data_IF_030319827902
#
_entry.id   IF_030319827902
#
_cell.length_a   1.000
_cell.length_b   1.000
_cell.length_c   1.000
_cell.angle_alpha   90.00
_cell.angle_beta   90.00
_cell.angle_gamma   90.00
#
_symmetry.space_group_name_H-M   'P 1'
#
loop_
_entity.id
_entity.type
_entity.pdbx_description
1 polymer ?
#
# COMPACT_ATOMS: atom_id res chain seq x y z
N UNK A 1 -57.21 -28.29 -34.02
CA UNK A 1 -56.37 -27.39 -34.34
C UNK A 1 -54.96 -27.30 -33.48
N UNK A 2 -54.30 -28.02 -34.16
CA UNK A 2 -52.65 -28.26 -33.15
C UNK A 2 -52.09 -27.88 -34.59
N UNK A 3 -51.19 -27.08 -34.27
CA UNK A 3 -49.68 -26.58 -34.60
C UNK A 3 -48.71 -25.50 -33.24
N UNK A 4 -47.59 -26.39 -32.96
CA UNK A 4 -46.65 -26.66 -33.92
C UNK A 4 -45.55 -25.81 -33.98
N UNK A 5 -44.55 -26.00 -33.28
CA UNK A 5 -43.38 -25.11 -32.96
C UNK A 5 -42.41 -25.24 -34.21
N UNK A 6 -41.46 -24.08 -35.08
CA UNK A 6 -40.59 -24.38 -34.90
C UNK A 6 -39.47 -23.40 -34.14
N UNK A 7 -38.57 -23.95 -34.02
CA UNK A 7 -36.83 -22.88 -34.18
C UNK A 7 -36.12 -21.85 -34.87
N UNK A 8 -35.53 -20.82 -34.09
CA UNK A 8 -34.55 -20.19 -34.39
C UNK A 8 -34.06 -19.05 -33.57
N UNK A 9 -33.50 -19.73 -32.71
CA UNK A 9 -31.57 -19.14 -33.15
C UNK A 9 -30.81 -17.80 -33.43
N UNK A 10 -29.93 -17.71 -32.82
CA UNK A 10 -28.99 -16.21 -32.76
C UNK A 10 -28.87 -15.96 -31.62
N UNK A 11 -27.25 -16.15 -31.35
CA UNK A 11 -26.54 -15.40 -30.28
C UNK A 11 -26.49 -13.81 -30.73
N UNK A 12 -26.64 -12.96 -29.27
CA UNK A 12 -25.71 -11.52 -29.62
C UNK A 12 -25.35 -11.04 -28.49
N UNK A 13 -23.87 -10.91 -28.55
CA UNK A 13 -22.86 -10.11 -27.52
C UNK A 13 -23.19 -8.78 -27.52
N UNK A 14 -23.42 -8.37 -26.51
CA UNK A 14 -24.04 -7.25 -25.89
C UNK A 14 -23.11 -6.33 -24.46
N UNK A 15 -21.36 -6.59 -24.91
CA UNK A 15 -20.80 -5.68 -24.28
C UNK A 15 -21.36 -4.99 -23.22
N UNK A 16 -20.13 -5.97 -21.71
CA UNK A 16 -19.85 -5.28 -20.63
C UNK A 16 -18.32 -4.39 -21.71
N UNK A 17 -18.94 -3.12 -21.72
CA UNK A 17 -17.90 -2.05 -21.51
C UNK A 17 -16.86 -2.17 -20.65
N UNK A 18 -15.29 -1.91 -20.94
CA UNK A 18 -14.61 -1.57 -19.78
C UNK A 18 -14.87 -0.10 -19.51
N UNK A 19 -15.35 0.04 -18.27
CA UNK A 19 -15.37 0.95 -17.75
C UNK A 19 -13.90 1.57 -17.46
N UNK A 20 -13.87 2.66 -18.13
CA UNK A 20 -12.19 2.64 -18.22
C UNK A 20 -12.09 3.77 -16.68
N UNK A 21 -11.72 2.97 -15.55
CA UNK A 21 -11.06 3.55 -14.27
C UNK A 21 -10.35 4.87 -14.25
N UNK A 22 -11.60 6.10 -14.36
CA UNK A 22 -10.52 7.16 -14.78
C UNK A 22 -9.75 7.90 -13.55
N UNK A 23 -8.70 7.51 -13.08
CA UNK A 23 -7.65 8.24 -12.19
C UNK A 23 -7.52 9.52 -12.08
N UNK A 24 -8.34 10.29 -12.87
CA UNK A 24 -7.78 11.95 -13.26
C UNK A 24 -7.90 12.41 -11.81
N UNK A 25 -8.63 12.91 -11.33
CA UNK A 25 -8.92 13.23 -9.67
C UNK A 25 -7.61 12.90 -8.63
N UNK A 26 -7.63 11.65 -9.08
CA UNK A 26 -5.90 10.93 -8.08
C UNK A 26 -4.84 11.47 -8.60
N UNK A 27 -4.74 11.83 -9.80
CA UNK A 27 -3.44 12.08 -10.75
C UNK A 27 -3.37 13.96 -10.12
N UNK A 28 -4.33 14.76 -10.75
CA UNK A 28 -4.67 15.88 -9.97
C UNK A 28 -4.25 16.50 -8.68
N UNK A 29 -4.64 15.48 -7.70
CA UNK A 29 -4.53 15.43 -6.43
C UNK A 29 -3.25 15.15 -5.74
N UNK A 30 -2.04 14.37 -6.64
CA UNK A 30 -1.08 14.18 -6.75
C UNK A 30 -0.28 15.27 -6.45
N UNK A 31 -0.59 16.08 -7.81
CA UNK A 31 0.37 16.94 -8.51
C UNK A 31 0.35 18.04 -7.14
N UNK A 32 -0.97 18.11 -6.99
CA UNK A 32 -1.40 19.26 -5.97
C UNK A 32 -0.38 19.41 -4.83
N UNK A 33 -0.61 18.47 -4.12
CA UNK A 33 0.67 17.68 -3.16
C UNK A 33 1.94 17.91 -3.10
N UNK A 34 2.54 17.70 -4.31
CA UNK A 34 3.70 17.85 -4.63
C UNK A 34 4.78 16.92 -4.92
N UNK A 35 3.19 15.60 -5.33
CA UNK A 35 3.92 14.09 -5.67
C UNK A 35 5.09 14.24 -7.33
N UNK A 36 5.63 14.30 -6.80
CA UNK A 36 6.38 14.22 -8.76
C UNK A 36 6.69 12.72 -9.20
N UNK A 37 6.31 12.89 -10.14
CA UNK A 37 6.56 11.23 -11.07
C UNK A 37 7.05 11.52 -12.09
N UNK A 38 7.78 10.08 -12.96
CA UNK A 38 7.98 10.25 -14.27
C UNK A 38 5.82 9.90 -15.14
N UNK A 39 6.34 9.55 -16.23
CA UNK A 39 5.12 9.31 -17.25
C UNK A 39 4.75 7.97 -16.24
N UNK A 40 3.83 8.44 -15.87
CA UNK A 40 3.29 6.47 -15.23
C UNK A 40 1.60 6.60 -15.41
N UNK A 41 1.34 5.18 -15.86
CA UNK A 41 0.05 4.74 -15.91
C UNK A 41 -0.60 3.86 -15.09
N UNK A 42 -1.54 3.95 -14.05
CA UNK A 42 -2.39 3.06 -13.36
C UNK A 42 -3.33 1.95 -14.24
N UNK A 43 -2.57 0.62 -14.14
CA UNK A 43 -3.33 -0.26 -14.92
C UNK A 43 -3.93 -1.53 -13.93
N UNK A 44 -5.16 -1.71 -14.38
CA UNK A 44 -5.47 -3.24 -13.58
C UNK A 44 -5.91 -3.87 -13.92
N UNK A 45 -5.14 -5.33 -13.40
CA UNK A 45 -4.92 -6.66 -13.92
C UNK A 45 -6.08 -6.89 -13.66
N UNK A 46 -6.36 -8.15 -14.56
CA UNK A 46 -7.63 -8.95 -15.40
C UNK A 46 -8.06 -9.76 -14.57
N UNK A 47 -7.67 -10.28 -13.11
CA UNK A 47 -8.10 -11.45 -12.14
C UNK A 47 -9.57 -11.15 -11.39
N UNK A 48 -10.41 -12.03 -11.85
CA UNK A 48 -11.76 -12.02 -11.60
C UNK A 48 -11.88 -11.67 -9.93
N UNK A 49 -11.23 -12.51 -8.91
CA UNK A 49 -11.66 -12.62 -7.79
C UNK A 49 -10.51 -11.56 -7.46
N UNK A 50 -9.68 -10.50 -7.42
CA UNK A 50 -8.56 -10.06 -7.15
C UNK A 50 -8.31 -8.75 -8.18
N UNK A 51 -8.89 -7.66 -8.16
CA UNK A 51 -8.78 -6.72 -9.31
C UNK A 51 -7.30 -5.52 -8.63
N UNK A 52 -6.60 -6.15 -9.06
CA UNK A 52 -4.83 -5.31 -8.08
C UNK A 52 -4.72 -4.15 -9.19
N UNK A 53 -4.56 -3.35 -8.76
CA UNK A 53 -3.59 -2.51 -9.07
C UNK A 53 -2.17 -2.36 -9.25
N UNK A 54 -1.45 -1.71 -10.68
CA UNK A 54 -0.29 -1.58 -10.68
C UNK A 54 0.25 -1.04 -11.48
N UNK A 55 1.40 -0.03 -11.25
CA UNK A 55 2.32 1.23 -11.59
C UNK A 55 2.89 0.93 -13.31
N UNK A 56 2.58 1.28 -14.47
CA UNK A 56 3.58 0.88 -15.19
C UNK A 56 4.20 2.72 -15.39
N UNK A 57 5.18 2.14 -16.52
CA UNK A 57 5.92 3.40 -16.98
C UNK A 57 5.23 3.87 -18.53
N UNK A 58 5.34 4.95 -18.86
CA UNK A 58 4.74 5.20 -20.59
C UNK A 58 5.78 5.97 -21.16
N UNK A 59 7.29 5.85 -20.47
CA UNK A 59 8.31 6.39 -21.19
C UNK A 59 9.48 5.56 -20.85
N UNK A 60 10.21 5.68 -21.45
CA UNK A 60 11.98 5.24 -21.02
C UNK A 60 12.69 5.49 -20.12
N UNK A 61 13.02 4.80 -19.16
CA UNK A 61 13.70 5.10 -17.76
C UNK A 61 14.90 4.55 -17.33
N UNK A 62 16.29 5.22 -17.28
CA UNK A 62 17.31 4.85 -17.33
C UNK A 62 17.49 4.25 -15.86
N UNK A 63 18.73 3.24 -15.28
CA UNK A 63 18.89 2.83 -14.27
C UNK A 63 19.60 4.21 -12.99
N UNK A 64 18.81 4.05 -12.18
CA UNK A 64 19.43 5.05 -10.87
C UNK A 64 18.49 6.06 -11.50
N UNK A 65 17.42 6.54 -11.89
CA UNK A 65 16.63 7.29 -12.50
C UNK A 65 15.56 7.21 -10.70
N UNK A 66 15.34 8.73 -10.11
CA UNK A 66 14.21 8.68 -9.48
C UNK A 66 12.18 8.31 -10.54
N UNK A 67 11.95 7.45 -10.39
CA UNK A 67 10.70 7.60 -10.87
C UNK A 67 9.23 8.49 -10.09
N UNK A 68 9.33 8.15 -8.77
CA UNK A 68 8.59 8.87 -7.84
C UNK A 68 9.02 9.29 -6.84
N UNK A 69 8.46 10.65 -6.43
CA UNK A 69 9.11 11.60 -5.43
C UNK A 69 7.88 12.37 -4.48
N UNK A 70 7.50 11.46 -3.07
CA UNK A 70 6.56 11.76 -2.60
C UNK A 70 7.12 12.67 -1.15
N UNK A 71 6.48 13.63 -0.63
CA UNK A 71 6.30 14.54 0.37
C UNK A 71 6.15 13.64 1.39
N UNK A 72 6.71 13.26 2.69
CA UNK A 72 6.02 12.78 3.36
C UNK A 72 4.85 12.84 4.47
N UNK A 73 4.74 14.40 4.09
CA UNK A 73 3.70 14.82 4.68
C UNK A 73 2.07 14.33 4.06
N UNK A 74 2.34 13.95 3.09
CA UNK A 74 1.15 13.46 2.35
C UNK A 74 0.57 11.82 2.33
N UNK A 75 1.40 11.83 2.83
CA UNK A 75 1.52 9.95 3.49
C UNK A 75 0.58 9.70 4.38
N UNK A 76 -0.39 8.81 5.00
CA UNK A 76 -0.80 8.44 6.44
C UNK A 76 -0.15 7.29 6.66
N UNK A 77 -0.16 8.01 8.23
CA UNK A 77 0.59 6.85 9.43
C UNK A 77 0.64 7.62 10.72
N UNK A 78 1.09 6.83 11.20
CA UNK A 78 1.30 7.36 13.20
C UNK A 78 1.31 9.01 12.97
N UNK A 79 2.81 9.33 12.28
CA UNK A 79 2.72 11.04 12.63
C UNK A 79 2.43 11.63 11.87
N UNK A 80 1.35 11.31 10.53
CA UNK A 80 0.87 12.45 9.77
C UNK A 80 -0.55 12.49 9.80
N UNK A 81 -1.20 11.23 10.46
CA UNK A 81 -2.02 11.83 10.76
C UNK A 81 -2.56 11.98 12.15
N UNK A 82 -2.37 13.55 11.71
CA UNK A 82 -2.50 13.99 13.56
C UNK A 82 -3.84 14.93 13.31
N UNK A 83 -3.55 16.55 14.22
CA UNK A 83 -4.72 17.22 14.35
C UNK A 83 -5.76 17.01 13.75
N UNK A 84 -6.55 18.03 12.68
CA UNK A 84 -7.83 17.68 12.16
C UNK A 84 -7.81 16.72 11.01
N UNK A 85 -6.82 16.12 10.50
CA UNK A 85 -6.79 15.08 9.80
C UNK A 85 -7.13 13.70 10.15
N UNK A 86 -6.89 13.76 11.62
CA UNK A 86 -7.21 12.62 12.74
C UNK A 86 -8.91 12.29 12.45
N UNK A 87 -9.48 11.42 12.23
CA UNK A 87 -10.75 10.95 12.32
C UNK A 87 -11.44 11.36 14.14
N UNK A 88 -12.47 12.13 13.88
CA UNK A 88 -12.57 12.19 15.63
C UNK A 88 -13.57 11.18 16.57
N UNK A 89 -14.02 9.70 15.95
CA UNK A 89 -14.05 8.71 16.13
C UNK A 89 -12.55 7.93 16.52
N UNK A 90 -11.44 8.19 15.94
CA UNK A 90 -10.36 7.25 16.62
C UNK A 90 -9.64 8.13 17.82
N UNK A 91 -9.55 7.10 18.77
CA UNK A 91 -8.18 7.33 19.66
C UNK A 91 -7.03 7.98 19.19
N UNK A 92 -6.43 8.91 19.82
CA UNK A 92 -5.19 9.12 19.32
C UNK A 92 -3.90 7.87 19.51
N UNK A 93 -3.24 8.16 18.61
CA UNK A 93 -2.40 6.47 18.36
C UNK A 93 -2.00 6.38 19.77
N UNK A 94 -1.57 7.41 20.55
CA UNK A 94 -0.63 7.00 22.20
C UNK A 94 -1.52 6.09 23.01
N UNK A 95 -2.93 6.53 22.82
CA UNK A 95 -4.11 5.69 23.52
C UNK A 95 -4.26 4.34 22.95
N UNK A 96 -4.32 4.33 21.43
CA UNK A 96 -4.99 2.77 21.43
C UNK A 96 -3.61 2.43 21.39
N UNK A 97 -2.34 2.55 20.58
CA UNK A 97 -1.37 1.22 20.87
C UNK A 97 -0.90 1.00 22.73
N UNK A 98 -1.02 1.92 23.46
CA UNK A 98 -1.00 1.67 24.97
C UNK A 98 -2.31 0.77 25.16
N UNK A 99 -3.38 0.38 24.89
CA UNK A 99 -4.65 -0.53 24.46
C UNK A 99 -4.51 -1.70 24.20
N UNK A 100 -3.73 -1.57 22.67
CA UNK A 100 -3.52 -2.82 22.20
C UNK A 100 -1.98 -3.40 22.36
N UNK A 101 -1.02 -2.61 23.04
CA UNK A 101 0.07 -3.22 23.57
C UNK A 101 0.42 -4.11 24.75
N UNK A 102 -0.82 -3.67 25.48
CA UNK A 102 -0.90 -3.93 27.18
C UNK A 102 -1.21 -5.55 27.02
N UNK A 103 -0.16 -6.29 27.66
CA UNK A 103 0.23 -7.53 28.54
C UNK A 103 0.65 -8.42 26.78
N UNK A 104 1.71 -7.55 26.31
CA UNK A 104 2.45 -7.83 25.36
C UNK A 104 1.36 -8.96 24.14
N UNK A 105 0.02 -8.42 23.92
CA UNK A 105 -0.87 -8.97 22.71
C UNK A 105 -0.21 -8.60 21.71
N UNK A 106 0.41 -8.23 21.39
CA UNK A 106 1.35 -7.67 19.87
C UNK A 106 1.94 -7.30 19.90
N UNK A 107 2.93 -7.13 18.50
CA UNK A 107 4.09 -5.99 18.35
C UNK A 107 3.69 -4.54 18.04
N UNK A 108 4.31 -3.90 18.22
CA UNK A 108 4.10 -2.24 17.48
C UNK A 108 3.87 -1.67 16.59
N UNK A 109 4.24 -2.56 15.47
CA UNK A 109 4.14 -2.35 14.19
C UNK A 109 2.49 -2.85 13.95
N UNK A 110 2.34 -4.04 14.01
CA UNK A 110 0.91 -4.54 14.42
C UNK A 110 -0.01 -3.65 14.81
N UNK A 111 0.41 -3.07 15.99
CA UNK A 111 -0.58 -2.23 16.36
C UNK A 111 -1.04 -0.66 15.69
N UNK A 112 -0.22 -0.15 15.26
CA UNK A 112 0.22 0.68 14.29
C UNK A 112 -0.52 0.19 12.97
N UNK A 113 -0.74 -0.88 12.32
CA UNK A 113 -1.01 -0.64 12.11
C UNK A 113 -2.83 -1.12 12.03
N UNK A 114 -3.16 -1.39 12.85
CA UNK A 114 -4.40 -1.48 13.17
C UNK A 114 -4.65 -0.47 13.63
N UNK A 115 -4.24 0.72 13.99
CA UNK A 115 -4.36 1.98 14.11
C UNK A 115 -4.99 2.41 13.13
N UNK A 116 -3.89 2.26 11.91
CA UNK A 116 -4.30 2.96 10.98
C UNK A 116 -5.47 2.32 10.11
N UNK A 117 -5.36 1.06 9.87
CA UNK A 117 -6.79 0.54 9.34
C UNK A 117 -8.04 1.14 9.78
N UNK A 118 -7.85 1.74 11.27
CA UNK A 118 -9.07 2.39 11.83
C UNK A 118 -9.17 4.10 11.29
N UNK A 119 -8.25 4.32 11.12
CA UNK A 119 -8.01 5.55 10.62
C UNK A 119 -9.01 5.32 9.18
N UNK A 120 -8.67 4.18 8.44
CA UNK A 120 -8.99 4.36 7.29
C UNK A 120 -10.36 3.86 7.06
N UNK A 121 -11.26 2.86 7.68
CA UNK A 121 -12.32 3.19 8.23
C UNK A 121 -13.42 3.91 8.31
N UNK A 122 -12.95 4.62 9.63
CA UNK A 122 -13.11 5.83 9.71
C UNK A 122 -13.64 6.85 8.43
N UNK A 123 -12.60 6.97 7.81
CA UNK A 123 -12.37 8.16 6.26
C UNK A 123 -13.04 7.28 5.61
N UNK A 124 -13.41 6.09 5.47
CA UNK A 124 -14.36 5.88 4.79
C UNK A 124 -15.90 6.03 5.07
N UNK A 125 -16.12 5.96 6.65
CA UNK A 125 -17.47 6.16 6.80
C UNK A 125 -18.22 8.30 6.95
N UNK A 126 -16.78 8.52 6.81
CA UNK A 126 -17.02 10.22 6.75
C UNK A 126 -17.21 10.17 5.16
N UNK A 127 -16.66 9.66 4.36
CA UNK A 127 -16.65 10.13 2.93
C UNK A 127 -18.21 9.72 2.31
N UNK A 128 -18.67 8.82 2.86
CA UNK A 128 -20.11 7.91 2.97
C UNK A 128 -21.19 8.51 3.53
N UNK A 129 -20.89 9.66 3.95
CA UNK A 129 -21.81 10.66 4.61
C UNK A 129 -21.76 11.95 3.74
N UNK A 130 -20.90 12.12 3.05
CA UNK A 130 -20.60 13.72 2.01
C UNK A 130 -19.67 14.23 2.67
N UNK A 131 -18.99 13.69 3.99
CA UNK A 131 -17.81 14.71 4.77
C UNK A 131 -16.99 15.19 3.40
N UNK A 132 -16.44 16.38 3.32
CA UNK A 132 -15.43 16.84 2.39
C UNK A 132 -13.71 16.35 3.06
N UNK A 133 -13.13 15.67 2.68
CA UNK A 133 -12.31 15.66 2.94
C UNK A 133 -11.04 15.69 1.90
N UNK A 134 -10.18 16.08 2.27
CA UNK A 134 -8.93 16.43 0.56
C UNK A 134 -8.29 15.31 0.43
N UNK A 135 -8.39 14.42 1.61
CA UNK A 135 -7.65 13.19 0.77
C UNK A 135 -8.59 12.05 0.09
N UNK A 136 -9.66 12.62 0.11
CA UNK A 136 -10.53 11.95 -0.70
C UNK A 136 -10.44 11.28 -2.15
N UNK A 137 -9.61 11.63 -2.99
CA UNK A 137 -9.04 11.29 -4.46
C UNK A 137 -8.50 9.66 -3.87
N UNK A 138 -8.02 10.18 -3.26
CA UNK A 138 -6.67 9.07 -2.61
C UNK A 138 -7.60 7.39 -1.84
N UNK A 139 -8.24 8.02 -1.55
CA UNK A 139 -9.78 7.37 -0.51
C UNK A 139 -10.78 6.27 -1.49
N UNK A 140 -10.44 6.75 -2.59
CA UNK A 140 -11.55 6.56 -4.02
C UNK A 140 -11.55 4.90 -4.38
N UNK A 141 -12.86 4.42 -4.62
CA UNK A 141 -12.80 2.88 -4.11
C UNK A 141 -12.34 2.47 -5.52
N UNK A 142 -12.09 2.84 -7.03
CA UNK A 142 -11.19 2.92 -7.57
C UNK A 142 -9.76 2.21 -7.56
N UNK A 143 -9.27 2.99 -6.42
CA UNK A 143 -7.92 3.10 -6.00
C UNK A 143 -8.17 1.77 -4.96
N UNK A 144 -8.81 1.85 -3.93
CA UNK A 144 -9.21 0.69 -3.09
C UNK A 144 -10.32 -0.37 -3.19
N UNK A 145 -10.39 -1.14 -4.13
CA UNK A 145 -11.12 -2.26 -4.57
C UNK A 145 -11.33 -3.48 -3.19
N UNK A 146 -12.55 -4.07 -3.44
CA UNK A 146 -12.47 -5.04 -2.20
C UNK A 146 -11.40 -6.25 -1.97
N UNK A 147 -10.90 -6.05 -1.73
CA UNK A 147 -9.57 -7.63 -1.38
C UNK A 147 -10.15 -8.24 -0.29
N UNK A 148 -9.74 -9.63 -1.42
CA UNK A 148 -10.26 -11.29 -0.91
C UNK A 148 -9.63 -10.95 0.66
N UNK A 149 -9.82 -12.19 1.58
CA UNK A 149 -9.20 -12.83 2.85
C UNK A 149 -7.46 -13.40 2.24
N UNK A 150 -6.56 -12.72 3.11
CA UNK A 150 -5.47 -12.79 3.00
C UNK A 150 -5.10 -14.35 3.51
N UNK A 151 -6.01 -14.71 4.09
CA UNK A 151 -5.67 -16.36 5.14
C UNK A 151 -5.99 -17.38 4.04
N UNK A 152 -6.29 -17.03 3.19
CA UNK A 152 -6.40 -18.00 1.68
C UNK A 152 -4.92 -18.72 0.92
N UNK A 153 -4.67 -19.61 0.63
CA UNK A 153 -3.39 -20.12 -0.16
C UNK A 153 -3.52 -19.46 -1.21
N UNK A 154 -4.97 -19.08 -1.78
CA UNK A 154 -4.79 -18.71 -3.37
C UNK A 154 -4.36 -17.15 -3.51
N UNK A 155 -4.44 -16.68 -2.10
CA UNK A 155 -4.31 -15.07 -2.20
C UNK A 155 -2.90 -14.75 -1.35
N UNK A 156 -2.73 -15.18 -0.74
CA UNK A 156 -1.15 -14.90 0.24
C UNK A 156 -0.28 -14.10 -0.42
N UNK A 157 -0.03 -14.52 -1.53
CA UNK A 157 1.34 -13.75 -2.30
C UNK A 157 1.22 -12.38 -2.99
N UNK A 158 -0.53 -12.46 -2.54
CA UNK A 158 -0.95 -10.95 -2.92
C UNK A 158 -0.73 -9.98 -1.74
N UNK A 159 -0.42 -10.21 -0.31
CA UNK A 159 -0.29 -9.87 0.62
C UNK A 159 1.40 -9.88 1.62
N UNK A 160 2.52 -8.99 0.95
CA UNK A 160 3.86 -9.33 0.84
C UNK A 160 3.72 -9.00 2.24
N UNK A 161 2.76 -8.67 3.22
CA UNK A 161 3.42 -8.62 4.53
C UNK A 161 3.03 -10.13 5.50
N UNK A 162 2.28 -10.16 5.00
CA UNK A 162 2.17 -12.00 5.40
C UNK A 162 2.65 -13.42 4.78
N UNK A 163 3.02 -13.32 3.31
CA UNK A 163 4.08 -14.14 2.62
C UNK A 163 5.59 -14.34 3.15
N UNK A 164 5.78 -12.78 3.19
CA UNK A 164 7.54 -12.52 3.98
C UNK A 164 7.48 -13.85 4.94
N UNK A 165 6.34 -13.17 6.27
CA UNK A 165 6.78 -13.99 7.54
C UNK A 165 6.22 -15.61 6.68
N UNK A 166 5.32 -15.96 6.52
CA UNK A 166 5.04 -17.40 6.24
C UNK A 166 6.18 -17.89 5.57
N UNK A 167 7.26 -17.33 4.84
CA UNK A 167 8.20 -17.87 4.04
C UNK A 167 9.79 -17.87 4.67
N UNK A 168 9.75 -17.31 6.26
CA UNK A 168 10.51 -16.93 7.21
C UNK A 168 10.27 -18.17 8.11
N UNK A 169 9.12 -18.60 8.70
CA UNK A 169 9.10 -19.37 9.14
C UNK A 169 8.79 -20.65 8.80
N UNK A 170 8.80 -21.30 7.55
CA UNK A 170 8.48 -22.54 7.18
C UNK A 170 9.83 -22.75 6.07
N UNK A 171 10.43 -24.13 6.16
CA UNK A 171 11.12 -24.44 5.05
C UNK A 171 10.89 -24.64 3.59
N UNK A 172 10.09 -23.48 3.05
CA UNK A 172 9.18 -23.12 2.08
C UNK A 172 7.99 -24.07 1.65
N UNK A 173 6.86 -25.06 2.91
CA UNK A 173 5.96 -24.92 2.72
C UNK A 173 4.98 -24.47 3.37
N UNK A 174 3.88 -23.69 3.17
CA UNK A 174 3.17 -22.38 3.99
C UNK A 174 1.96 -24.02 4.02
N UNK A 175 1.86 -24.09 5.63
CA UNK A 175 0.60 -25.09 5.78
C UNK A 175 -0.80 -24.07 6.27
N UNK A 176 -1.74 -24.68 5.45
CA UNK A 176 -3.20 -24.36 6.04
C UNK A 176 -3.29 -24.54 7.62
N UNK A 177 -2.51 -24.89 8.13
CA UNK A 177 -2.98 -25.06 9.86
C UNK A 177 -2.52 -23.29 10.08
N UNK A 178 -1.29 -23.16 9.80
CA UNK A 178 -0.73 -22.11 10.27
C UNK A 178 -1.25 -20.58 9.65
N UNK A 179 -2.34 -20.64 8.35
CA UNK A 179 -3.06 -19.49 8.02
C UNK A 179 -4.34 -19.49 9.22
N UNK A 180 -4.92 -20.47 9.22
CA UNK A 180 -5.93 -20.68 10.24
C UNK A 180 -5.48 -20.20 11.67
N UNK A 181 -4.28 -20.43 12.36
CA UNK A 181 -3.86 -19.79 13.21
C UNK A 181 -3.81 -18.44 13.11
N UNK A 182 -2.88 -17.96 12.47
CA UNK A 182 -2.93 -16.46 12.08
C UNK A 182 -4.03 -15.80 11.72
N UNK A 183 -4.92 -16.33 11.41
CA UNK A 183 -6.28 -15.73 10.61
C UNK A 183 -7.24 -15.20 12.23
N UNK A 184 -6.95 -16.83 13.14
CA UNK A 184 -7.67 -16.87 14.24
C UNK A 184 -7.38 -15.13 15.27
N UNK A 185 -5.77 -15.22 15.16
CA UNK A 185 -5.16 -14.20 15.73
C UNK A 185 -5.69 -12.81 15.59
N UNK A 186 -5.04 -12.55 14.37
CA UNK A 186 -5.72 -11.43 13.82
C UNK A 186 -7.23 -10.94 13.92
N UNK A 187 -8.42 -11.87 13.60
CA UNK A 187 -9.48 -11.34 14.31
C UNK A 187 -9.44 -11.28 15.39
N UNK A 188 -9.30 -11.93 16.79
CA UNK A 188 -8.89 -11.49 17.75
C UNK A 188 -8.79 -10.07 17.83
N UNK A 189 -7.32 -10.03 17.19
CA UNK A 189 -6.81 -8.35 17.04
C UNK A 189 -7.89 -7.25 16.68
N UNK A 190 -8.48 -7.16 15.36
CA UNK A 190 -9.45 -6.61 15.15
C UNK A 190 -10.91 -6.45 16.16
N UNK A 191 -11.52 -7.49 16.73
CA UNK A 191 -12.66 -7.53 17.41
C UNK A 191 -11.87 -6.63 18.38
N UNK A 192 -10.76 -6.89 19.31
CA UNK A 192 -10.32 -5.26 20.44
C UNK A 192 -10.51 -4.76 20.01
N UNK A 193 -9.33 -4.52 18.24
CA UNK A 193 -9.52 -2.93 17.90
C UNK A 193 -10.88 -1.58 17.67
N UNK A 194 -12.25 -2.55 17.09
CA UNK A 194 -13.58 -2.41 17.50
C UNK A 194 -13.75 -1.74 18.93
N UNK A 195 -13.91 -2.87 19.86
CA UNK A 195 -13.77 -2.59 21.32
C UNK A 195 -13.85 -1.57 21.45
N UNK A 196 -12.41 -1.17 21.50
CA UNK A 196 -11.46 0.22 22.18
C UNK A 196 -12.04 1.06 21.18
N UNK A 197 -12.52 1.49 20.32
CA UNK A 197 -13.51 2.16 19.36
C UNK A 197 -14.72 2.30 19.69
N UNK A 198 -15.15 1.54 19.84
CA UNK A 198 -16.48 1.80 21.04
C UNK A 198 -16.48 2.38 22.07
N UNK A 199 -15.84 2.06 22.98
CA UNK A 199 -16.01 2.32 24.11
C UNK A 199 -15.01 3.70 24.15
N UNK A 200 -14.26 4.34 23.17
CA UNK A 200 -13.39 5.42 23.21
C UNK A 200 -14.82 6.68 22.96
N UNK A 201 -15.31 5.73 21.74
CA UNK A 201 -16.68 6.63 21.48
C UNK A 201 -17.61 7.01 22.87
N UNK A 202 -17.94 6.27 23.49
CA UNK A 202 -18.91 6.32 24.75
C UNK A 202 -18.75 7.04 25.66
N UNK A 203 -17.08 6.92 25.64
CA UNK A 203 -16.41 7.72 26.85
C UNK A 203 -15.98 8.66 26.50
N UNK A 204 -15.78 9.48 25.08
CA UNK A 204 -14.82 10.54 25.39
C UNK A 204 -15.24 11.65 24.22
N UNK A 205 -15.84 10.40 23.52
CA UNK A 205 -16.31 11.57 22.48
C UNK A 205 -18.42 11.55 22.11
N UNK A 206 -18.98 11.20 23.39
CA UNK A 206 -20.40 10.72 23.01
C UNK A 206 -21.28 10.98 22.21
N UNK A 207 -20.59 13.11 21.86
CA UNK A 207 -21.29 13.56 20.66
C UNK A 207 -21.19 13.11 19.22
N UNK A 208 -19.96 11.86 19.29
CA UNK A 208 -20.00 11.31 17.54
C UNK A 208 -20.75 10.29 17.44
N UNK A 209 -21.52 10.84 16.62
CA UNK A 209 -22.75 9.54 15.93
C UNK A 209 -22.31 8.01 15.65
N UNK A 210 -23.06 7.34 15.96
CA UNK A 210 -22.61 5.82 16.06
C UNK A 210 -22.25 6.07 14.18
N UNK A 211 -23.27 6.29 13.69
CA UNK A 211 -23.27 6.21 11.81
C UNK A 211 -21.67 6.37 11.80
N UNK A 212 -20.75 7.39 12.21
CA UNK A 212 -19.09 7.52 12.26
C UNK A 212 -18.39 6.89 12.43
N UNK A 213 -18.85 5.49 13.21
CA UNK A 213 -18.07 4.58 13.66
C UNK A 213 -18.17 3.60 12.52
N UNK A 214 -16.92 2.62 12.24
CA UNK A 214 -16.86 1.93 11.39
C UNK A 214 -17.15 0.60 12.12
N UNK A 215 -18.33 -0.06 11.17
CA UNK A 215 -18.47 -1.59 11.29
C UNK A 215 -17.06 -2.72 11.42
N UNK A 216 -17.24 -3.69 12.07
CA UNK A 216 -16.31 -4.85 12.14
C UNK A 216 -15.37 -5.52 10.71
N UNK A 217 -16.66 -5.10 9.89
CA UNK A 217 -16.48 -5.15 8.01
C UNK A 217 -15.50 -4.25 7.81
N UNK A 218 -16.14 -3.59 7.75
CA UNK A 218 -15.42 -2.32 7.27
C UNK A 218 -13.71 -2.10 8.02
N UNK A 219 -14.04 -2.41 8.73
CA UNK A 219 -12.12 -2.68 10.01
C UNK A 219 -11.23 -3.78 9.71
N UNK A 220 -12.02 -4.85 9.01
CA UNK A 220 -11.40 -5.71 8.10
C UNK A 220 -11.11 -5.71 6.75
N UNK A 221 -11.80 -5.41 5.84
CA UNK A 221 -11.30 -4.34 4.68
C UNK A 221 -10.57 -3.69 4.68
N UNK A 222 -10.47 -2.54 5.64
CA UNK A 222 -9.05 -1.54 5.74
C UNK A 222 -8.16 -2.35 6.40
N UNK A 223 -7.78 -3.06 7.50
CA UNK A 223 -7.05 -4.07 7.87
C UNK A 223 -6.09 -4.69 6.63
N UNK A 224 -7.01 -5.61 5.82
CA UNK A 224 -6.83 -5.87 4.36
C UNK A 224 -5.75 -4.92 3.72
N UNK A 225 -5.94 -4.21 3.37
CA UNK A 225 -5.38 -2.41 2.54
C UNK A 225 -4.34 -2.49 3.53
N UNK A 226 -3.88 -2.28 4.63
CA UNK A 226 -2.65 -2.16 5.50
C UNK A 226 -1.78 -3.45 5.44
N UNK A 227 -2.45 -4.35 4.81
CA UNK A 227 -1.72 -5.82 5.12
C UNK A 227 -1.23 -5.86 3.75
N UNK A 228 -1.45 -5.50 2.61
CA UNK A 228 -1.41 -5.23 1.22
C UNK A 228 -0.37 -4.24 0.92
N UNK A 229 -0.71 -3.01 1.62
CA UNK A 229 -0.01 -1.65 0.77
C UNK A 229 0.45 -0.90 1.53
N UNK A 230 0.91 -1.17 2.90
CA UNK A 230 1.36 -0.10 4.03
C UNK A 230 2.94 -0.79 3.56
N UNK A 231 4.03 0.10 3.83
CA UNK A 231 4.98 0.33 3.35
C UNK A 231 5.68 0.37 5.13
N UNK A 232 6.73 -0.05 5.20
CA UNK A 232 7.30 0.42 6.44
C UNK A 232 8.46 1.09 6.29
N UNK A 233 8.43 2.48 7.04
CA UNK A 233 9.01 3.64 6.49
C UNK A 233 9.63 3.36 8.09
N UNK A 234 11.29 4.46 8.05
CA UNK A 234 11.97 4.84 9.11
C UNK A 234 11.14 5.88 10.31
N UNK A 235 10.59 6.04 10.90
CA UNK A 235 9.98 6.76 11.91
C UNK A 235 10.78 8.30 12.06
N UNK A 236 9.85 9.63 11.57
CA UNK A 236 10.34 10.78 11.44
C UNK A 236 10.65 10.69 9.75
N UNK A 237 10.29 9.82 8.53
CA UNK A 237 11.41 9.73 7.52
C UNK A 237 13.02 10.01 7.45
N UNK A 238 13.28 9.89 8.77
CA UNK A 238 14.73 9.83 8.47
C UNK A 238 15.50 9.21 7.37
N UNK A 239 16.55 9.67 7.04
CA UNK A 239 17.06 9.07 5.44
C UNK A 239 17.75 8.39 5.80
N UNK A 240 16.78 7.33 4.89
CA UNK A 240 17.65 5.82 4.47
C UNK A 240 18.59 5.60 3.15
N UNK A 241 18.76 7.02 2.68
CA UNK A 241 19.70 7.22 1.47
C UNK A 241 21.45 7.18 1.90
N UNK A 242 22.79 6.73 2.16
CA UNK A 242 23.66 6.59 2.19
C UNK A 242 24.21 8.12 2.16
N UNK A 243 24.43 8.90 2.55
CA UNK A 243 24.79 10.44 2.71
C UNK A 243 26.31 10.24 1.97
N UNK A 244 27.20 9.30 2.31
CA UNK A 244 28.63 9.65 1.83
C UNK A 244 29.01 7.86 1.61
N UNK A 245 30.25 7.82 0.13
CA UNK A 245 30.61 6.25 -0.05
C UNK A 245 31.05 5.62 0.75
N UNK A 246 32.10 6.51 1.65
CA UNK A 246 32.87 6.14 3.01
C UNK A 246 32.92 4.82 3.84
N UNK A 247 31.18 5.05 4.50
CA UNK A 247 30.86 4.15 5.48
C UNK A 247 29.82 3.35 5.58
N UNK A 248 29.62 3.05 4.06
CA UNK A 248 28.91 1.83 3.51
C UNK A 248 29.06 0.41 3.93
N UNK A 249 29.73 -0.12 5.18
CA UNK A 249 29.80 -1.19 5.49
C UNK A 249 29.83 -1.01 6.81
N UNK A 250 29.23 -0.91 7.77
CA UNK A 250 29.07 -1.15 8.91
C UNK A 250 27.76 -0.62 9.47
N UNK A 251 26.44 -1.55 9.59
CA UNK A 251 25.61 -1.71 10.75
C UNK A 251 24.73 -0.53 10.02
N UNK A 252 23.61 -1.14 9.42
CA UNK A 252 22.30 -0.01 9.15
C UNK A 252 21.63 -0.30 10.39
N UNK A 253 21.47 1.24 11.61
CA UNK A 253 20.78 0.77 12.77
C UNK A 253 19.70 0.48 12.52
N UNK A 254 19.00 -0.28 13.35
CA UNK A 254 17.78 -0.67 14.16
C UNK A 254 16.77 0.31 13.97
N UNK A 255 16.57 1.17 12.89
CA UNK A 255 15.33 2.28 12.74
C UNK A 255 13.91 1.69 13.26
N UNK A 256 13.80 2.21 14.08
CA UNK A 256 12.21 2.09 14.01
C UNK A 256 11.25 2.68 13.42
N UNK A 257 10.75 0.98 12.86
CA UNK A 257 9.70 1.25 11.14
C UNK A 257 8.44 1.55 11.68
N UNK A 258 7.25 2.44 10.79
CA UNK A 258 5.94 2.45 10.95
C UNK A 258 5.36 1.70 9.61
N UNK A 259 4.02 1.48 9.87
CA UNK A 259 3.47 1.12 8.58
C UNK A 259 2.58 2.63 8.13
N UNK A 260 2.96 2.46 7.22
CA UNK A 260 2.37 4.28 5.93
C UNK A 260 1.81 3.84 4.51
N UNK A 261 0.76 4.34 4.80
CA UNK A 261 0.33 4.39 3.26
C UNK A 261 1.17 5.23 2.11
N UNK A 262 1.26 5.15 1.16
CA UNK A 262 2.46 6.46 0.42
C UNK A 262 2.03 6.17 -1.08
N UNK A 263 1.15 7.45 -1.33
CA UNK A 263 0.37 7.35 -2.13
C UNK A 263 1.21 7.29 -3.02
N UNK A 264 0.97 6.79 -4.43
CA UNK A 264 1.24 5.89 -6.01
C UNK A 264 2.29 5.05 -5.23
N UNK A 265 2.67 4.89 -4.02
CA UNK A 265 3.87 3.67 -3.85
C UNK A 265 3.21 2.76 -3.30
N UNK A 266 2.28 2.38 -2.54
CA UNK A 266 1.14 2.24 -2.73
C UNK A 266 -0.01 0.90 -3.39
N UNK A 267 0.64 1.31 -4.72
CA UNK A 267 0.05 1.04 -6.17
C UNK A 267 1.13 -0.21 -6.74
N UNK A 268 2.33 -0.20 -6.27
CA UNK A 268 3.42 -0.46 -6.98
C UNK A 268 3.51 -2.14 -6.65
N UNK A 269 3.55 -3.52 -7.15
CA UNK A 269 3.13 -5.00 -6.47
C UNK A 269 4.55 -4.86 -6.15
N UNK A 270 4.62 -6.10 -5.41
CA UNK A 270 5.28 -7.03 -5.03
C UNK A 270 6.23 -8.02 -6.74
N UNK A 271 7.25 -8.58 -6.65
CA UNK A 271 7.31 -9.28 -7.70
C UNK A 271 6.81 -10.83 -7.22
N UNK A 272 6.16 -10.90 -6.30
CA UNK A 272 5.59 -12.34 -6.23
C UNK A 272 3.85 -11.92 -6.03
N UNK A 273 3.51 -10.72 -6.19
CA UNK A 273 1.89 -10.49 -6.51
C UNK A 273 1.56 -10.18 -7.98
N UNK A 274 2.85 -9.97 -8.44
CA UNK A 274 3.04 -9.88 -10.28
C UNK A 274 3.01 -11.08 -10.78
N UNK A 275 3.77 -12.28 -10.66
CA UNK A 275 3.89 -13.64 -10.58
C UNK A 275 2.51 -14.32 -10.36
N UNK A 276 2.12 -14.39 -8.97
CA UNK A 276 0.70 -14.67 -8.67
C UNK A 276 -0.92 -14.58 -9.46
N UNK A 277 -0.60 -13.07 -10.44
CA UNK A 277 -1.62 -12.74 -11.35
C UNK A 277 -1.22 -12.75 -12.39
N UNK A 278 -0.38 -13.69 -13.01
CA UNK A 278 -0.10 -14.53 -14.26
C UNK A 278 -0.14 -13.68 -15.45
N UNK A 279 0.22 -12.45 -15.48
CA UNK A 279 0.33 -11.44 -16.40
C UNK A 279 1.81 -11.24 -16.82
N UNK A 280 1.85 -11.66 -18.25
CA UNK A 280 3.14 -11.41 -18.77
C UNK A 280 3.63 -9.97 -18.74
N UNK A 281 5.03 -10.09 -17.94
CA UNK A 281 5.89 -9.08 -17.25
C UNK A 281 6.48 -9.28 -18.32
N UNK A 282 7.03 -8.27 -19.65
CA UNK A 282 7.77 -8.04 -20.48
C UNK A 282 9.26 -8.17 -19.48
N UNK A 283 9.83 -8.59 -19.04
CA UNK A 283 11.37 -8.79 -18.00
C UNK A 283 12.02 -8.28 -18.20
N UNK A 284 12.51 -7.45 -18.15
CA UNK A 284 13.78 -6.60 -17.49
C UNK A 284 15.18 -8.23 -18.06
N UNK A 285 16.17 -7.17 -19.21
CA UNK A 285 17.02 -8.51 -18.90
C UNK A 285 17.42 -8.95 -18.09
N UNK A 286 17.39 -9.90 -17.13
CA UNK A 286 18.46 -10.80 -15.93
C UNK A 286 20.05 -10.77 -16.69
N UNK A 287 20.76 -10.31 -15.64
CA UNK A 287 22.23 -10.82 -15.94
C UNK A 287 22.35 -12.25 -15.84
N UNK A 288 22.57 -12.76 -17.61
CA UNK A 288 22.41 -14.40 -17.72
C UNK A 288 23.55 -15.25 -17.18
N UNK A 289 23.01 -15.43 -15.79
CA UNK A 289 23.56 -16.45 -15.81
C UNK A 289 22.92 -17.83 -15.79
N UNK A 290 23.52 -18.57 -16.93
CA UNK A 290 23.34 -20.15 -17.82
C UNK A 290 21.97 -20.95 -16.61
N UNK A 291 20.76 -21.07 -16.80
CA UNK A 291 19.93 -22.21 -15.90
C UNK A 291 19.13 -22.02 -15.60
N UNK A 292 18.69 -20.28 -15.14
CA UNK A 292 17.90 -19.80 -14.13
C UNK A 292 16.27 -19.81 -14.32
N UNK A 293 15.09 -20.09 -14.47
CA UNK A 293 13.81 -20.14 -14.47
C UNK A 293 13.51 -18.49 -14.33
N UNK A 294 12.99 -17.49 -15.22
CA UNK A 294 12.68 -16.05 -15.39
C UNK A 294 12.18 -15.75 -14.24
N UNK A 295 12.93 -15.28 -12.85
CA UNK A 295 12.35 -14.75 -11.39
C UNK A 295 12.37 -13.72 -11.94
N UNK A 296 10.88 -13.22 -11.62
CA UNK A 296 10.77 -11.87 -11.43
C UNK A 296 11.00 -11.10 -10.36
N UNK A 297 11.87 -10.32 -10.77
CA UNK A 297 13.26 -9.61 -9.19
C UNK A 297 12.32 -7.99 -9.58
N UNK A 298 12.59 -7.34 -8.33
CA UNK A 298 12.32 -6.18 -7.96
C UNK A 298 12.96 -5.49 -9.10
N UNK A 299 13.15 -4.24 -9.57
CA UNK A 299 13.35 -3.62 -10.98
C UNK A 299 13.45 -1.85 -9.86
N UNK A 300 12.73 -1.53 -9.08
CA UNK A 300 12.66 -0.31 -8.58
C UNK A 300 13.18 -0.78 -6.76
N UNK A 301 13.98 0.22 -6.22
CA UNK A 301 13.96 0.87 -4.94
C UNK A 301 13.52 1.72 -4.41
N UNK A 302 12.98 1.74 -2.98
CA UNK A 302 12.61 2.53 -1.91
C UNK A 302 13.49 3.40 -0.89
N UNK A 303 13.48 4.73 -1.36
CA UNK A 303 14.46 4.93 -0.05
C UNK A 303 14.11 6.27 0.57
N UNK A 304 14.40 6.61 2.02
CA UNK A 304 13.63 7.95 2.46
C UNK A 304 15.09 9.55 2.47
N UNK A 305 14.16 10.64 1.86
CA UNK A 305 15.65 11.63 2.14
C UNK A 305 15.25 12.51 2.37
N UNK A 306 15.89 13.89 2.33
CA UNK A 306 15.19 14.93 2.61
C UNK A 306 15.65 15.76 1.21
N UNK A 307 14.72 16.72 0.64
CA UNK A 307 14.78 17.82 -0.26
C UNK A 307 15.97 18.45 -1.20
N UNK A 308 16.89 18.75 0.59
CA UNK A 308 18.57 19.12 0.09
C UNK A 308 19.45 18.57 -0.19
N UNK A 309 19.59 17.33 0.22
CA UNK A 309 20.49 16.06 -0.09
C UNK A 309 19.68 14.97 -0.70
N UNK A 310 18.75 14.65 -1.72
CA UNK A 310 18.93 13.63 -2.60
C UNK A 310 19.64 13.99 -3.85
N UNK A 311 20.75 13.18 -4.04
CA UNK A 311 21.83 13.29 -5.23
C UNK A 311 20.83 11.84 -5.81
N UNK A 312 20.54 11.86 -7.24
CA UNK A 312 20.41 11.13 -7.70
C UNK A 312 22.17 10.43 -8.74
N UNK A 313 22.06 8.69 -7.91
CA UNK A 313 23.06 8.03 -8.39
C UNK A 313 23.95 8.46 -9.74
N UNK A 314 23.48 8.75 -10.91
CA UNK A 314 23.64 8.94 -12.25
C UNK A 314 23.99 10.23 -12.29
N UNK A 315 23.25 11.35 -12.01
CA UNK A 315 23.26 12.76 -12.22
C UNK A 315 23.93 14.14 -11.28
N UNK A 316 24.18 13.54 -9.95
CA UNK A 316 24.92 14.62 -9.22
C UNK A 316 24.63 15.69 -8.93
N UNK A 317 23.19 16.19 -9.21
CA UNK A 317 22.12 17.75 -9.01
C UNK A 317 22.05 17.98 -7.69
N UNK A 318 22.10 18.94 -6.88
CA UNK A 318 22.18 19.17 -5.92
C UNK A 318 21.18 20.70 -5.95
N UNK A 319 20.13 20.51 -5.10
CA UNK A 319 18.95 21.63 -4.79
C UNK A 319 18.79 21.72 -3.01
N UNK A 320 18.99 22.40 -2.86
CA UNK A 320 19.02 23.33 -1.32
C UNK A 320 17.77 24.31 -0.92
N UNK A 321 16.71 23.97 -0.18
CA UNK A 321 15.73 24.92 0.44
C UNK A 321 15.60 24.42 1.74
N UNK A 322 15.88 25.56 2.97
CA UNK A 322 15.31 25.30 4.22
C UNK A 322 13.63 25.06 4.54
N UNK A 323 13.23 24.33 5.27
CA UNK A 323 11.94 24.30 5.74
C UNK A 323 11.74 23.58 6.92
N UNK A 324 10.74 22.98 7.43
CA UNK A 324 10.28 22.44 9.06
C UNK A 324 10.93 21.11 8.82
N UNK A 325 10.94 20.49 9.89
CA UNK A 325 11.91 19.22 9.94
C UNK A 325 11.20 18.12 9.57
N UNK A 326 9.96 18.39 9.35
CA UNK A 326 9.69 16.68 8.35
C UNK A 326 9.02 17.53 6.95
N UNK A 327 8.71 19.04 6.71
CA UNK A 327 8.19 19.05 5.42
C UNK A 327 9.06 18.85 3.92
N UNK A 328 10.59 18.86 4.10
CA UNK A 328 11.75 18.45 3.62
C UNK A 328 11.75 16.97 3.39
N UNK A 329 11.10 16.00 4.05
CA UNK A 329 11.47 14.99 3.90
C UNK A 329 10.67 14.31 3.18
N UNK A 330 11.56 13.24 2.42
CA UNK A 330 10.19 12.77 0.81
C UNK A 330 11.05 11.33 0.73
N UNK A 331 10.10 10.33 0.62
CA UNK A 331 9.87 8.82 -0.08
C UNK A 331 10.42 9.14 -1.61
N UNK A 332 11.37 8.02 -2.41
CA UNK A 332 11.45 8.17 -3.24
C UNK A 332 12.00 7.20 -3.72
N UNK A 333 11.32 6.76 -5.13
CA UNK A 333 11.67 5.34 -5.52
C UNK A 333 12.47 5.30 -7.00
N UNK A 334 13.48 4.92 -7.21
CA UNK A 334 14.24 4.89 -8.01
C UNK A 334 14.40 3.53 -8.78
N UNK A 335 14.77 3.69 -9.90
CA UNK A 335 14.82 2.51 -11.19
C UNK A 335 16.16 1.97 -10.83
N UNK A 336 16.31 0.58 -10.43
CA UNK A 336 17.48 -0.37 -10.41
C UNK A 336 18.15 -0.73 -11.63
N UNK A 337 16.97 -1.10 -12.54
CA UNK A 337 17.51 -0.78 -14.09
C UNK A 337 17.19 -0.02 -15.19
N UNK A 338 17.23 -0.40 -16.04
CA UNK A 338 16.79 0.44 -17.52
C UNK A 338 15.45 -0.04 -17.56
N UNK A 339 14.36 0.95 -17.47
CA UNK A 339 12.80 0.39 -17.83
C UNK A 339 12.26 0.85 -19.29
N UNK A 340 11.53 0.31 -20.05
CA UNK A 340 11.18 -0.16 -21.05
C UNK A 340 9.79 0.44 -21.14
N UNK A 341 9.18 1.05 -22.05
CA UNK A 341 7.89 1.89 -22.16
C UNK A 341 6.76 0.57 -22.03
N UNK A 342 6.08 0.43 -21.38
CA UNK A 342 5.04 -0.46 -20.44
C UNK A 342 5.45 -1.13 -19.34
N UNK A 343 6.16 -1.03 -19.32
CA UNK A 343 6.98 -1.90 -18.21
C UNK A 343 6.30 -1.59 -16.56
N UNK A 344 5.89 -2.59 -16.00
CA UNK A 344 5.75 -2.55 -14.42
C UNK A 344 6.76 -2.28 -13.83
N UNK A 345 6.62 -0.90 -12.74
CA UNK A 345 7.50 -0.87 -11.34
C UNK A 345 7.24 -1.85 -10.39
N UNK A 346 7.92 -2.61 -10.02
CA UNK A 346 8.11 -3.70 -8.91
C UNK A 346 9.18 -3.28 -7.80
N UNK A 347 8.33 -3.44 -6.72
CA UNK A 347 9.04 -3.24 -5.54
C UNK A 347 9.13 -4.20 -4.61
N UNK A 348 10.58 -4.22 -3.94
CA UNK A 348 10.45 -5.45 -3.05
C UNK A 348 10.32 -4.28 -1.58
N UNK A 349 9.35 -5.47 -1.17
CA UNK A 349 8.70 -4.51 0.42
C UNK A 349 9.36 -5.07 1.69
N UNK A 350 10.31 -5.76 1.13
CA UNK A 350 11.53 -6.17 2.15
C UNK A 350 11.47 -6.27 3.50
N UNK A 351 12.02 -6.98 4.16
CA UNK A 351 11.53 -7.45 5.46
C UNK A 351 12.86 -7.15 6.20
#
# INVERSE_FOLDING_TARGET
MRAGSPDSGVVENSRLSTTGDNFNCFWTWCAQNGIVSKRLSIRRGGQKDASQLSLHVDEPVRAGTVVLSVPYLVTLNPQTVRGDLRPTAMPPVRTMCRCLLRRNRMDIITAHGLWLAGCLACFGRLLAHNRKLDIAPMLSPALFPELPSPFRLAHVDYFPAIADVLRGESNGTLSESSLAAYEKRTESQLRLTHGILQLYRRRRVPHVRPEFLPSLLELRMAHRTILQRSVLLPANCIPSAPGDLADLFEESPDLETIPSLVPLVDIIRSPLAAIASGEKTEVAPAVKAAGASEKVVANCSLHTCTQADFLSPGTRRRVVIETSVLSNRRIVVCALCDLKVGEELLLNYGS
#
